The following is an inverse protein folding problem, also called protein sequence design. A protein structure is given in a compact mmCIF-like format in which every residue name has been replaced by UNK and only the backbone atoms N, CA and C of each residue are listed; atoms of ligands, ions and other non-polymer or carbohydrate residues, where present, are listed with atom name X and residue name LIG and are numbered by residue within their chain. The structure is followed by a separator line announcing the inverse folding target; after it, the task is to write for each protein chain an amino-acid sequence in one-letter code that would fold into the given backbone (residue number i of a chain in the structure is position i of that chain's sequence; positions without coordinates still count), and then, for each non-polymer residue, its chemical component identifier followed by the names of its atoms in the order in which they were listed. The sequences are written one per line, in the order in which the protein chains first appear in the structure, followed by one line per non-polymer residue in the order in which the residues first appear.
data_IF_416113376704
#
_entry.id   IF_416113376704
#
_cell.length_a   1.000
_cell.length_b   1.000
_cell.length_c   1.000
_cell.angle_alpha   90.00
_cell.angle_beta   90.00
_cell.angle_gamma   90.00
#
_symmetry.space_group_name_H-M   'P 1'
#
loop_
_entity.id
_entity.type
_entity.pdbx_description
1 polymer ?
2 non-polymer ?
3 water ?
#
# COMPACT_ATOMS: atom_id res chain seq x y z
N UNK A 3 25.03 -31.10 4.97
CA UNK A 3 25.59 -29.86 4.38
C UNK A 3 24.58 -28.75 4.20
N UNK A 4 23.33 -29.10 3.87
CA UNK A 4 22.30 -28.10 3.63
C UNK A 4 21.86 -27.47 4.95
N UNK A 5 21.77 -26.14 4.96
CA UNK A 5 21.34 -25.39 6.13
C UNK A 5 20.15 -24.53 5.75
N UNK A 6 19.14 -24.52 6.62
CA UNK A 6 17.90 -23.80 6.38
C UNK A 6 17.62 -22.79 7.47
N UNK A 7 17.19 -21.60 7.07
CA UNK A 7 16.63 -20.65 8.02
C UNK A 7 15.62 -19.78 7.32
N UNK A 8 14.88 -19.02 8.11
CA UNK A 8 13.81 -18.18 7.59
C UNK A 8 13.78 -16.84 8.32
N UNK A 9 13.33 -15.81 7.61
CA UNK A 9 13.07 -14.50 8.18
C UNK A 9 11.57 -14.27 8.02
N UNK A 10 10.91 -13.93 9.12
CA UNK A 10 9.46 -13.77 9.17
C UNK A 10 9.12 -12.28 9.17
N UNK A 11 8.51 -11.81 8.08
CA UNK A 11 8.15 -10.40 7.96
C UNK A 11 6.65 -10.19 8.17
N UNK A 12 5.92 -11.26 8.50
CA UNK A 12 4.49 -11.15 8.72
C UNK A 12 4.17 -10.21 9.88
N UNK A 13 3.11 -9.43 9.71
CA UNK A 13 2.57 -8.61 10.79
C UNK A 13 1.08 -8.41 10.56
N UNK A 14 0.40 -7.94 11.60
CA UNK A 14 -1.03 -7.60 11.53
C UNK A 14 -1.27 -6.12 11.81
N UNK A 15 -0.29 -5.28 11.47
CA UNK A 15 -0.46 -3.84 11.62
C UNK A 15 -1.39 -3.32 10.53
N UNK A 16 -2.08 -2.22 10.83
CA UNK A 16 -2.79 -1.49 9.78
C UNK A 16 -1.76 -0.92 8.82
N UNK A 17 -2.14 -0.87 7.55
CA UNK A 17 -1.32 -0.23 6.53
C UNK A 17 -1.52 1.28 6.56
N UNK A 18 -2.78 1.68 6.64
CA UNK A 18 -3.13 3.09 6.78
C UNK A 18 -3.24 3.41 8.26
N UNK A 19 -2.36 4.26 8.77
CA UNK A 19 -2.41 4.60 10.18
C UNK A 19 -3.37 5.74 10.46
N UNK A 20 -3.46 6.71 9.54
CA UNK A 20 -4.09 7.99 9.87
C UNK A 20 -5.09 8.60 8.89
N UNK A 21 -5.20 8.07 7.67
CA UNK A 21 -5.93 8.79 6.61
C UNK A 21 -7.43 8.48 6.67
N UNK A 22 -8.22 9.54 6.79
CA UNK A 22 -9.66 9.51 6.68
C UNK A 22 -10.27 8.28 7.32
N UNK A 23 -10.03 8.16 8.62
CA UNK A 23 -10.48 7.00 9.37
C UNK A 23 -12.00 6.93 9.61
N UNK A 24 -12.70 8.03 9.32
CA UNK A 24 -14.16 8.06 9.35
C UNK A 24 -14.78 7.41 8.11
N UNK A 25 -13.94 7.06 7.13
CA UNK A 25 -14.35 6.33 5.92
C UNK A 25 -14.06 4.84 6.10
N UNK A 26 -15.11 4.00 6.10
CA UNK A 26 -14.87 2.59 6.40
C UNK A 26 -14.08 1.82 5.34
N UNK A 27 -14.04 2.31 4.11
CA UNK A 27 -13.15 1.71 3.12
C UNK A 27 -12.82 2.77 2.10
N UNK A 28 -11.55 3.14 2.02
CA UNK A 28 -11.12 4.25 1.19
C UNK A 28 -10.82 3.77 -0.24
N UNK A 29 -11.69 4.18 -1.17
CA UNK A 29 -11.59 3.83 -2.57
C UNK A 29 -11.55 5.14 -3.35
N UNK A 30 -10.72 5.22 -4.39
CA UNK A 30 -10.75 6.34 -5.31
C UNK A 30 -11.02 5.87 -6.71
N UNK A 31 -11.65 6.75 -7.48
CA UNK A 31 -12.01 6.45 -8.86
C UNK A 31 -11.84 7.69 -9.72
N UNK A 32 -11.05 7.57 -10.79
CA UNK A 32 -10.81 8.69 -11.71
C UNK A 32 -11.13 8.34 -13.16
N UNK A 33 -11.50 9.34 -13.96
CA UNK A 33 -11.70 9.15 -15.40
C UNK A 33 -10.40 9.48 -16.12
N UNK A 34 -10.01 8.61 -17.05
CA UNK A 34 -8.81 8.81 -17.87
C UNK A 34 -8.87 10.13 -18.61
N UNK A 35 -10.03 10.42 -19.20
CA UNK A 35 -10.23 11.58 -20.05
C UNK A 35 -9.95 12.92 -19.36
N UNK A 36 -9.92 12.91 -18.04
CA UNK A 36 -9.66 14.11 -17.25
C UNK A 36 -8.30 14.08 -16.54
N UNK A 37 -7.42 13.14 -16.90
CA UNK A 37 -6.04 13.10 -16.39
C UNK A 37 -5.10 13.99 -17.20
N UNK A 38 -3.99 14.37 -16.57
CA UNK A 38 -2.95 15.15 -17.25
C UNK A 38 -1.97 14.27 -17.99
N UNK A 39 -0.69 14.65 -18.00
CA UNK A 39 0.35 13.81 -18.59
C UNK A 39 0.68 12.59 -17.73
N UNK A 40 0.62 12.75 -16.41
CA UNK A 40 1.06 11.71 -15.49
C UNK A 40 0.33 11.93 -14.18
N UNK A 41 -0.23 10.86 -13.62
CA UNK A 41 -0.76 10.90 -12.28
C UNK A 41 0.01 9.88 -11.46
N UNK A 42 0.52 10.29 -10.31
CA UNK A 42 1.31 9.39 -9.46
C UNK A 42 0.54 9.18 -8.17
N UNK A 43 0.02 7.96 -8.04
CA UNK A 43 -0.89 7.60 -6.97
C UNK A 43 -0.14 6.85 -5.86
N UNK A 44 -0.45 7.22 -4.63
CA UNK A 44 0.19 6.65 -3.46
C UNK A 44 -0.33 5.23 -3.15
N UNK A 45 0.58 4.30 -2.86
CA UNK A 45 0.26 2.95 -2.46
C UNK A 45 0.83 2.63 -1.07
N UNK A 46 1.28 3.64 -0.35
CA UNK A 46 1.88 3.45 0.98
C UNK A 46 1.03 4.05 2.12
N UNK A 47 0.02 4.85 1.79
CA UNK A 47 -0.88 5.46 2.80
C UNK A 47 -0.16 6.36 3.81
N UNK A 48 0.91 7.00 3.35
CA UNK A 48 1.65 7.99 4.15
C UNK A 48 1.66 9.37 3.54
N UNK A 49 1.29 9.48 2.26
CA UNK A 49 1.32 10.76 1.60
C UNK A 49 0.42 11.77 2.29
N UNK A 50 0.90 13.01 2.42
CA UNK A 50 0.08 14.11 2.90
C UNK A 50 -0.87 14.61 1.80
N UNK A 51 -0.68 14.15 0.57
CA UNK A 51 -1.55 14.50 -0.56
C UNK A 51 -2.34 13.27 -1.05
N UNK A 52 -2.50 12.26 -0.20
CA UNK A 52 -3.28 11.06 -0.57
C UNK A 52 -4.57 11.47 -1.25
N UNK A 53 -4.91 10.85 -2.40
CA UNK A 53 -4.38 9.64 -3.04
C UNK A 53 -3.12 9.80 -3.90
N UNK A 54 -2.60 11.02 -4.01
CA UNK A 54 -1.38 11.27 -4.77
C UNK A 54 -0.13 11.06 -3.96
N UNK A 55 0.90 10.54 -4.61
CA UNK A 55 2.22 10.31 -4.01
C UNK A 55 2.92 11.65 -3.78
N UNK A 56 3.52 11.81 -2.61
CA UNK A 56 4.32 12.99 -2.29
C UNK A 56 5.73 12.60 -1.84
N UNK A 57 6.13 11.35 -2.12
CA UNK A 57 7.46 10.89 -1.77
C UNK A 57 7.59 10.36 -0.36
N UNK A 58 6.49 10.35 0.40
CA UNK A 58 6.49 9.81 1.76
C UNK A 58 6.93 8.34 1.81
N UNK A 59 6.68 7.58 0.75
CA UNK A 59 7.08 6.18 0.71
C UNK A 59 8.57 5.98 1.03
N UNK A 60 9.43 6.91 0.61
CA UNK A 60 10.87 6.74 0.82
C UNK A 60 11.21 6.68 2.30
N UNK A 61 10.53 7.49 3.11
CA UNK A 61 10.78 7.50 4.57
C UNK A 61 10.37 6.17 5.20
N UNK A 62 9.21 5.67 4.80
CA UNK A 62 8.72 4.37 5.23
C UNK A 62 9.67 3.24 4.83
N UNK A 63 10.07 3.23 3.56
CA UNK A 63 10.98 2.19 3.08
C UNK A 63 12.31 2.17 3.82
N UNK A 64 12.84 3.36 4.08
CA UNK A 64 14.11 3.49 4.75
C UNK A 64 13.99 2.97 6.19
N UNK A 65 12.93 3.38 6.87
CA UNK A 65 12.67 2.95 8.24
C UNK A 65 12.50 1.45 8.41
N UNK A 66 11.64 0.85 7.59
CA UNK A 66 11.20 -0.52 7.80
C UNK A 66 11.92 -1.54 6.92
N UNK A 67 12.72 -1.07 5.97
CA UNK A 67 13.33 -1.96 4.99
C UNK A 67 12.40 -2.40 3.87
N UNK A 68 11.24 -1.76 3.76
CA UNK A 68 10.23 -2.08 2.74
C UNK A 68 10.66 -1.56 1.36
N UNK A 69 9.86 -1.88 0.33
CA UNK A 69 10.17 -1.54 -1.05
C UNK A 69 8.94 -1.11 -1.80
N UNK A 70 8.05 -0.38 -1.13
CA UNK A 70 6.82 0.05 -1.76
C UNK A 70 7.04 1.33 -2.56
N UNK A 71 6.22 1.51 -3.57
CA UNK A 71 6.31 2.67 -4.46
C UNK A 71 4.94 2.90 -5.07
N UNK A 72 4.77 4.01 -5.78
CA UNK A 72 3.49 4.46 -6.33
C UNK A 72 3.05 3.75 -7.62
N UNK A 73 1.81 4.02 -8.05
CA UNK A 73 1.27 3.58 -9.31
C UNK A 73 1.18 4.83 -10.18
N UNK A 74 1.66 4.70 -11.41
CA UNK A 74 1.69 5.79 -12.35
C UNK A 74 0.78 5.49 -13.53
N UNK A 75 -0.10 6.45 -13.82
CA UNK A 75 -0.92 6.38 -15.01
C UNK A 75 -0.49 7.58 -15.82
N UNK A 76 0.00 7.33 -17.02
CA UNK A 76 0.58 8.38 -17.86
C UNK A 76 0.08 8.34 -19.30
N UNK A 77 0.32 9.44 -20.02
CA UNK A 77 0.10 9.48 -21.46
C UNK A 77 1.27 8.81 -22.17
N UNK A 78 0.97 7.90 -23.09
CA UNK A 78 1.99 7.25 -23.92
C UNK A 78 2.83 8.26 -24.73
N UNK A 79 4.13 7.99 -24.82
CA UNK A 79 5.08 8.83 -25.57
C UNK A 79 4.44 9.58 -26.75
N UNK B 1 -5.37 3.53 41.21
CA UNK B 1 -6.81 3.42 41.55
C UNK B 1 -7.69 4.25 40.63
N UNK B 2 -7.57 3.99 39.33
CA UNK B 2 -8.32 4.72 38.31
C UNK B 2 -9.35 3.85 37.58
N UNK B 3 -9.08 2.55 37.45
CA UNK B 3 -9.89 1.64 36.62
C UNK B 3 -9.32 1.54 35.21
N UNK B 4 -8.22 2.24 34.98
CA UNK B 4 -7.54 2.27 33.69
C UNK B 4 -6.28 1.42 33.80
N UNK B 5 -5.95 0.72 32.72
CA UNK B 5 -4.67 0.02 32.63
C UNK B 5 -3.83 0.73 31.58
N UNK B 6 -2.63 1.17 31.98
CA UNK B 6 -1.73 1.90 31.10
C UNK B 6 -0.61 1.00 30.60
N UNK B 7 -0.32 1.12 29.31
CA UNK B 7 0.74 0.36 28.69
C UNK B 7 1.69 1.33 28.00
N UNK B 8 2.95 1.31 28.41
CA UNK B 8 3.99 2.15 27.81
C UNK B 8 5.03 1.24 27.17
N UNK B 9 5.10 1.28 25.84
CA UNK B 9 5.98 0.42 25.05
C UNK B 9 7.03 1.28 24.38
N UNK B 10 8.08 0.63 23.88
CA UNK B 10 9.20 1.33 23.27
C UNK B 10 9.94 0.41 22.30
N UNK B 11 9.80 0.69 21.00
CA UNK B 11 10.46 -0.12 19.98
C UNK B 11 10.50 0.62 18.64
N UNK B 12 11.44 0.22 17.79
CA UNK B 12 11.56 0.78 16.44
C UNK B 12 10.40 0.33 15.56
N UNK B 13 10.14 1.10 14.51
CA UNK B 13 9.11 0.74 13.53
C UNK B 13 9.65 -0.30 12.55
N UNK B 14 9.12 -1.52 12.64
CA UNK B 14 9.57 -2.64 11.80
C UNK B 14 8.49 -3.17 10.85
N UNK B 15 7.26 -2.66 10.95
CA UNK B 15 6.13 -3.18 10.18
C UNK B 15 6.19 -2.76 8.72
N UNK B 16 6.51 -3.71 7.85
CA UNK B 16 6.42 -3.49 6.42
C UNK B 16 4.95 -3.49 5.94
N UNK B 17 4.69 -2.73 4.89
CA UNK B 17 3.38 -2.73 4.24
C UNK B 17 3.28 -3.91 3.28
N UNK B 18 4.29 -4.04 2.42
CA UNK B 18 4.46 -5.18 1.54
C UNK B 18 5.25 -6.29 2.20
N UNK B 19 4.60 -7.43 2.38
CA UNK B 19 5.19 -8.55 3.07
C UNK B 19 5.95 -9.49 2.14
N UNK B 20 5.60 -9.52 0.84
CA UNK B 20 6.08 -10.62 -0.01
C UNK B 20 6.33 -10.33 -1.48
N UNK B 21 5.89 -9.18 -1.98
CA UNK B 21 5.89 -8.93 -3.42
C UNK B 21 7.24 -8.40 -3.92
N UNK B 22 7.78 -9.07 -4.95
CA UNK B 22 8.99 -8.61 -5.67
C UNK B 22 10.07 -8.06 -4.74
N UNK B 23 10.48 -8.86 -3.75
CA UNK B 23 11.38 -8.34 -2.74
C UNK B 23 12.83 -8.11 -3.22
N UNK B 24 13.17 -8.59 -4.44
CA UNK B 24 14.47 -8.29 -5.04
C UNK B 24 14.46 -6.96 -5.77
N UNK B 25 13.30 -6.30 -5.81
CA UNK B 25 13.15 -4.96 -6.38
C UNK B 25 13.13 -3.97 -5.21
N UNK B 26 14.10 -3.04 -5.16
CA UNK B 26 14.22 -2.16 -4.00
C UNK B 26 13.13 -1.09 -3.90
N UNK B 27 12.42 -0.85 -4.99
CA UNK B 27 11.27 0.03 -4.95
C UNK B 27 10.33 -0.26 -6.10
N UNK B 28 9.17 -0.79 -5.73
CA UNK B 28 8.18 -1.26 -6.69
C UNK B 28 7.28 -0.14 -7.17
N UNK B 29 7.45 0.19 -8.44
CA UNK B 29 6.63 1.18 -9.15
C UNK B 29 6.04 0.55 -10.41
N UNK B 30 4.77 0.80 -10.67
CA UNK B 30 4.15 0.37 -11.91
C UNK B 30 3.71 1.60 -12.65
N UNK B 31 3.84 1.56 -13.96
CA UNK B 31 3.46 2.69 -14.79
C UNK B 31 2.76 2.15 -16.00
N UNK B 32 1.56 2.65 -16.26
CA UNK B 32 0.78 2.20 -17.39
C UNK B 32 0.39 3.40 -18.20
N UNK B 33 0.34 3.18 -19.51
CA UNK B 33 -0.14 4.16 -20.47
C UNK B 33 -1.66 4.11 -20.46
N UNK B 34 -2.29 5.27 -20.27
CA UNK B 34 -3.74 5.34 -20.14
C UNK B 34 -4.43 4.88 -21.43
N UNK B 35 -3.81 5.17 -22.57
CA UNK B 35 -4.36 4.81 -23.87
C UNK B 35 -4.53 3.30 -24.03
N UNK B 36 -3.68 2.52 -23.37
CA UNK B 36 -3.71 1.06 -23.50
C UNK B 36 -4.42 0.34 -22.36
N UNK B 37 -5.14 1.08 -21.52
CA UNK B 37 -6.01 0.46 -20.52
C UNK B 37 -7.29 0.07 -21.25
N UNK B 38 -8.07 -0.81 -20.66
CA UNK B 38 -9.38 -1.15 -21.21
C UNK B 38 -10.38 -0.09 -20.79
N UNK B 39 -11.63 -0.50 -20.58
CA UNK B 39 -12.64 0.40 -20.05
C UNK B 39 -12.42 0.68 -18.56
N UNK B 40 -11.78 -0.26 -17.87
CA UNK B 40 -11.62 -0.17 -16.43
C UNK B 40 -10.41 -0.95 -15.97
N UNK B 41 -9.71 -0.39 -14.99
CA UNK B 41 -8.72 -1.16 -14.23
C UNK B 41 -8.83 -0.78 -12.76
N UNK B 42 -8.58 -1.77 -11.91
CA UNK B 42 -8.68 -1.61 -10.46
C UNK B 42 -7.36 -2.06 -9.84
N UNK B 43 -6.69 -1.12 -9.19
CA UNK B 43 -5.32 -1.31 -8.70
C UNK B 43 -5.28 -1.48 -7.19
N UNK B 44 -4.51 -2.45 -6.75
CA UNK B 44 -4.34 -2.74 -5.33
C UNK B 44 -3.48 -1.71 -4.63
N UNK B 45 -4.01 -1.21 -3.53
CA UNK B 45 -3.23 -0.36 -2.66
C UNK B 45 -2.93 -0.98 -1.26
N UNK B 46 -3.16 -2.29 -1.10
CA UNK B 46 -2.97 -3.00 0.18
C UNK B 46 -1.81 -4.01 0.16
N UNK B 47 -1.28 -4.28 -1.04
CA UNK B 47 -0.14 -5.20 -1.25
C UNK B 47 -0.47 -6.64 -0.83
N UNK B 48 -1.77 -6.96 -0.82
CA UNK B 48 -2.21 -8.30 -0.36
C UNK B 48 -2.76 -9.10 -1.53
N UNK B 49 -3.04 -8.43 -2.64
CA UNK B 49 -3.62 -9.09 -3.78
C UNK B 49 -2.72 -10.17 -4.31
N UNK B 50 -3.33 -11.30 -4.65
CA UNK B 50 -2.64 -12.40 -5.32
C UNK B 50 -2.37 -12.04 -6.79
N UNK B 51 -2.96 -10.94 -7.26
CA UNK B 51 -2.82 -10.46 -8.64
C UNK B 51 -2.19 -9.06 -8.72
N UNK B 52 -1.42 -8.69 -7.70
CA UNK B 52 -0.79 -7.38 -7.64
C UNK B 52 -0.05 -7.14 -8.95
N UNK B 53 -0.17 -5.93 -9.53
CA UNK B 53 -0.73 -4.70 -8.96
C UNK B 53 -2.26 -4.52 -9.02
N UNK B 54 -2.99 -5.57 -9.39
CA UNK B 54 -4.43 -5.48 -9.58
C UNK B 54 -5.13 -5.96 -8.30
N UNK B 55 -6.24 -5.29 -7.99
CA UNK B 55 -7.07 -5.62 -6.82
C UNK B 55 -7.86 -6.90 -7.08
N UNK B 56 -7.75 -7.85 -6.16
CA UNK B 56 -8.49 -9.10 -6.24
C UNK B 56 -9.45 -9.29 -5.06
N UNK B 57 -9.62 -8.24 -4.25
CA UNK B 57 -10.53 -8.28 -3.12
C UNK B 57 -9.85 -8.70 -1.82
N UNK B 58 -8.53 -8.89 -1.85
CA UNK B 58 -7.80 -9.32 -0.65
C UNK B 58 -7.84 -8.29 0.48
N UNK B 59 -8.07 -7.04 0.11
CA UNK B 59 -8.16 -5.98 1.09
C UNK B 59 -9.23 -6.22 2.16
N UNK B 60 -10.32 -6.90 1.82
CA UNK B 60 -11.41 -7.17 2.78
C UNK B 60 -10.89 -7.96 4.00
N UNK B 61 -10.18 -9.05 3.74
CA UNK B 61 -9.55 -9.82 4.80
C UNK B 61 -8.58 -8.99 5.63
N UNK B 62 -7.75 -8.20 4.95
CA UNK B 62 -6.79 -7.37 5.66
C UNK B 62 -7.52 -6.40 6.59
N UNK B 63 -8.53 -5.74 6.08
CA UNK B 63 -9.26 -4.76 6.89
C UNK B 63 -9.96 -5.41 8.08
N UNK B 64 -10.49 -6.61 7.89
CA UNK B 64 -11.18 -7.32 8.97
C UNK B 64 -10.17 -7.75 10.04
N UNK B 65 -9.02 -8.27 9.61
CA UNK B 65 -8.00 -8.79 10.53
C UNK B 65 -7.27 -7.69 11.30
N UNK B 66 -7.09 -6.53 10.68
CA UNK B 66 -6.26 -5.48 11.29
C UNK B 66 -7.06 -4.27 11.78
N UNK B 67 -8.33 -4.18 11.41
CA UNK B 67 -9.15 -3.01 11.71
C UNK B 67 -8.94 -1.81 10.78
N UNK B 68 -8.29 -2.03 9.64
CA UNK B 68 -7.90 -0.98 8.69
C UNK B 68 -9.08 -0.65 7.78
N UNK B 69 -8.87 0.33 6.89
CA UNK B 69 -9.91 0.82 6.02
C UNK B 69 -9.38 1.10 4.63
N UNK B 70 -8.46 0.28 4.16
CA UNK B 70 -7.88 0.51 2.83
C UNK B 70 -8.69 -0.12 1.70
N UNK B 71 -8.59 0.50 0.54
CA UNK B 71 -9.23 -0.01 -0.65
C UNK B 71 -8.49 0.41 -1.90
N UNK B 72 -9.01 -0.02 -3.05
CA UNK B 72 -8.30 0.14 -4.33
C UNK B 72 -8.48 1.48 -5.02
N UNK B 73 -7.75 1.61 -6.12
CA UNK B 73 -7.83 2.74 -7.02
C UNK B 73 -8.42 2.24 -8.33
N UNK B 74 -9.47 2.90 -8.79
CA UNK B 74 -10.15 2.57 -10.05
C UNK B 74 -9.82 3.65 -11.09
N UNK B 75 -9.35 3.23 -12.26
CA UNK B 75 -9.19 4.12 -13.41
C UNK B 75 -10.16 3.67 -14.48
N UNK B 76 -11.02 4.57 -14.93
CA UNK B 76 -12.10 4.25 -15.88
C UNK B 76 -12.28 5.36 -16.92
X LIG C 1 2.89 6.79 -0.85
X LIG C 1 4.70 7.66 -2.67
X LIG C 1 3.89 8.75 -0.93
X LIG C 1 3.63 5.68 -2.65
X LIG D 1 -5.39 -4.74 -2.34
X LIG D 1 -7.99 -4.67 -3.16
X LIG D 1 -6.67 -6.46 -3.02
X LIG D 1 -6.68 -2.94 -2.54
#
# INVERSE_FOLDING_TARGET
GSGMRFYVKDHRNKAMINLHIQKDNPKIVHAFDMEDLGDKAVYCRCWRSKKFPFCDGAHTKHNEETGDNVGPLIIKKKET
GSGMRFYVKDHRNKAMINLHIQKDNPKIVHAFDMEDLGDKAVYCRCWRSKKFPFCDGAHTKHNEETGDNVGPLIIKKKET
FES FE1 FE2 S1 S2
FES FE1 FE2 S1 S2
#
